data_IF_696615937200
#
_entry.id   IF_696615937200
#
_cell.length_a   1.000
_cell.length_b   1.000
_cell.length_c   1.000
_cell.angle_alpha   90.00
_cell.angle_beta   90.00
_cell.angle_gamma   90.00
#
_symmetry.space_group_name_H-M   'P 1'
#
loop_
_entity.id
_entity.type
_entity.pdbx_description
1 polymer ?
#
# COMPACT_ATOMS: atom_id res chain seq x y z
N UNK A 1 -18.15 -4.12 2.53
CA UNK A 1 -17.93 -4.90 3.96
C UNK A 1 -17.97 -6.15 3.85
N UNK A 2 -19.48 -6.43 3.17
CA UNK A 2 -20.14 -8.16 3.03
C UNK A 2 -18.58 -9.03 2.92
N UNK A 3 -18.08 -8.50 1.78
CA UNK A 3 -16.97 -9.50 0.80
C UNK A 3 -15.85 -9.75 1.60
N UNK A 4 -15.37 -9.31 2.66
CA UNK A 4 -14.79 -9.82 4.10
C UNK A 4 -14.82 -11.29 4.63
N UNK A 5 -16.28 -11.31 4.52
CA UNK A 5 -16.63 -12.98 5.18
C UNK A 5 -15.73 -14.15 4.18
N UNK A 6 -15.40 -13.51 3.00
CA UNK A 6 -14.70 -14.39 1.88
C UNK A 6 -13.24 -14.86 2.14
N UNK A 7 -12.76 -14.27 3.25
CA UNK A 7 -11.98 -14.89 4.31
C UNK A 7 -11.63 -15.39 5.70
N UNK A 8 -13.16 -15.97 5.48
CA UNK A 8 -13.14 -17.15 6.36
C UNK A 8 -14.10 -18.26 6.34
N UNK A 9 -14.02 -18.29 4.27
CA UNK A 9 -15.06 -19.37 3.66
C UNK A 9 -14.30 -19.96 3.36
N UNK A 10 -14.38 -21.77 3.07
CA UNK A 10 -13.66 -22.05 1.36
C UNK A 10 -14.36 -21.90 0.21
N UNK A 11 -14.24 -20.16 -0.46
CA UNK A 11 -14.68 -19.70 -1.27
C UNK A 11 -14.80 -20.60 -2.45
N UNK A 12 -15.86 -21.06 -3.21
CA UNK A 12 -16.08 -21.79 -4.77
C UNK A 12 -16.94 -20.35 -5.43
N UNK A 13 -16.86 -19.84 -6.48
CA UNK A 13 -17.34 -19.19 -7.64
C UNK A 13 -18.61 -19.93 -7.77
N UNK A 14 -18.73 -21.10 -7.91
CA UNK A 14 -20.10 -21.74 -8.07
C UNK A 14 -20.84 -22.14 -7.00
N UNK A 15 -20.29 -22.23 -5.61
CA UNK A 15 -21.47 -22.38 -4.85
C UNK A 15 -22.08 -21.04 -4.07
N UNK A 16 -21.27 -19.82 -4.61
CA UNK A 16 -21.21 -18.75 -4.07
C UNK A 16 -20.92 -18.22 -2.49
N UNK A 17 -21.12 -16.69 -2.00
CA UNK A 17 -20.58 -16.69 -0.60
C UNK A 17 -21.52 -17.52 0.50
N UNK A 18 -22.38 -17.39 0.16
CA UNK A 18 -23.89 -18.14 1.00
C UNK A 18 -23.28 -19.80 1.21
N UNK A 19 -23.05 -20.31 -0.22
CA UNK A 19 -22.83 -21.85 0.02
C UNK A 19 -21.75 -22.65 0.66
N UNK A 20 -20.85 -21.61 0.37
CA UNK A 20 -19.05 -21.36 0.95
C UNK A 20 -18.94 -22.38 2.35
N UNK A 21 -18.44 -23.23 2.70
CA UNK A 21 -18.49 -24.08 3.97
C UNK A 21 -17.16 -23.07 4.81
N UNK A 22 -17.64 -22.86 6.25
CA UNK A 22 -17.01 -21.91 7.20
C UNK A 22 -15.93 -22.72 7.40
N UNK A 23 -14.55 -22.22 7.17
CA UNK A 23 -12.77 -22.39 7.41
C UNK A 23 -12.43 -21.49 8.76
N UNK A 24 -12.92 -20.41 8.93
CA UNK A 24 -12.28 -20.20 10.09
C UNK A 24 -11.05 -18.80 9.35
N UNK A 25 -9.87 -19.42 10.50
CA UNK A 25 -8.66 -18.81 10.23
C UNK A 25 -7.68 -19.71 9.20
N UNK A 26 -8.23 -20.77 8.91
CA UNK A 26 -7.32 -21.55 7.99
C UNK A 26 -6.56 -21.10 6.85
N UNK A 27 -7.15 -20.22 6.29
CA UNK A 27 -6.48 -19.53 5.23
C UNK A 27 -5.23 -18.55 6.05
N UNK A 28 -5.23 -17.61 6.67
CA UNK A 28 -4.36 -17.19 7.33
C UNK A 28 -3.13 -18.18 8.03
N UNK A 29 -3.66 -18.99 8.91
CA UNK A 29 -2.37 -19.98 9.42
C UNK A 29 -1.57 -20.36 7.80
N UNK A 30 -2.03 -20.41 7.17
CA UNK A 30 -1.59 -21.03 6.04
C UNK A 30 -0.73 -19.83 5.14
N UNK A 31 -1.26 -18.60 4.88
CA UNK A 31 -0.76 -17.59 4.77
C UNK A 31 0.72 -17.48 5.62
N UNK A 32 0.51 -17.08 7.13
CA UNK A 32 1.90 -17.32 7.81
C UNK A 32 2.58 -18.53 8.16
N UNK A 33 2.57 -19.45 7.60
CA UNK A 33 3.26 -20.53 7.59
C UNK A 33 4.22 -20.76 6.12
N UNK A 34 2.99 -20.18 5.10
CA UNK A 34 4.17 -19.77 3.83
C UNK A 34 5.25 -19.39 3.65
N UNK A 35 6.43 -19.55 3.15
CA UNK A 35 7.88 -19.23 2.94
C UNK A 35 7.75 -17.90 2.99
N UNK A 36 6.68 -17.39 1.81
CA UNK A 36 6.48 -15.73 1.46
C UNK A 36 5.84 -14.76 1.98
N UNK A 37 5.18 -15.01 3.27
CA UNK A 37 4.45 -14.33 4.02
C UNK A 37 5.29 -12.94 4.52
N UNK A 38 6.28 -13.52 5.57
CA UNK A 38 6.77 -12.54 5.91
C UNK A 38 8.11 -11.72 5.54
N UNK A 39 8.64 -12.26 4.09
CA UNK A 39 9.34 -11.56 3.34
C UNK A 39 8.51 -10.55 2.63
N UNK A 40 7.27 -10.98 1.96
CA UNK A 40 6.50 -9.93 1.59
C UNK A 40 6.14 -8.77 2.60
N UNK A 41 5.62 -9.34 3.90
CA UNK A 41 5.02 -8.17 4.86
C UNK A 41 6.84 -7.51 4.90
N UNK A 42 7.96 -8.19 5.07
CA UNK A 42 9.27 -6.82 5.46
C UNK A 42 9.99 -6.24 4.39
N UNK A 43 9.40 -6.77 3.51
CA UNK A 43 9.49 -5.36 1.69
C UNK A 43 8.77 -4.33 1.62
N UNK A 44 7.28 -4.77 2.00
CA UNK A 44 6.31 -3.91 1.89
C UNK A 44 6.50 -2.71 2.98
N UNK A 45 6.81 -2.77 4.16
CA UNK A 45 7.73 -2.58 4.85
C UNK A 45 8.60 -0.90 4.56
N UNK A 46 9.61 -2.08 4.13
CA UNK A 46 10.91 -1.79 3.70
C UNK A 46 10.60 -0.35 2.76
N UNK A 47 9.66 -1.15 1.98
CA UNK A 47 9.23 0.08 0.90
C UNK A 47 8.34 1.53 0.78
N UNK A 48 7.24 1.24 2.15
CA UNK A 48 6.52 2.06 2.88
C UNK A 48 7.34 2.95 3.51
N UNK A 49 8.66 2.57 4.56
CA UNK A 49 9.32 3.29 4.99
C UNK A 49 10.29 4.01 4.23
N UNK A 50 10.83 3.53 3.43
CA UNK A 50 11.58 4.20 2.20
C UNK A 50 10.99 4.99 1.47
N UNK A 51 9.46 5.21 1.35
CA UNK A 51 8.76 6.40 0.70
C UNK A 51 8.88 6.91 1.11
N UNK A 52 8.62 6.77 2.85
CA UNK A 52 8.11 7.64 4.10
C UNK A 52 9.11 9.06 4.04
N UNK A 53 10.45 8.17 4.37
CA UNK A 53 11.90 9.13 4.85
C UNK A 53 12.17 9.95 3.33
N UNK A 54 12.29 9.20 2.14
CA UNK A 54 12.39 9.90 1.10
C UNK A 54 11.52 10.90 0.45
N UNK A 55 10.85 10.24 -0.08
CA UNK A 55 9.60 10.28 -0.70
C UNK A 55 9.02 11.82 -0.34
N UNK A 56 8.47 11.75 1.00
CA UNK A 56 7.53 12.91 1.27
C UNK A 56 8.43 13.90 1.47
N UNK A 57 9.92 14.16 2.18
CA UNK A 57 10.99 15.02 2.13
C UNK A 57 11.36 15.83 0.73
N UNK A 58 11.24 14.77 -0.30
CA UNK A 58 12.15 15.17 -1.39
C UNK A 58 11.16 16.44 -2.03
N UNK A 59 9.27 16.15 -2.39
CA UNK A 59 8.91 17.15 -3.01
C UNK A 59 9.27 18.62 -2.00
N UNK A 60 9.25 18.58 -0.55
CA UNK A 60 9.61 19.58 -0.35
C UNK A 60 10.91 20.45 0.07
N UNK A 61 12.09 19.58 -0.77
CA UNK A 61 13.58 19.83 -0.89
C UNK A 61 13.46 20.14 -1.94
N UNK A 62 12.71 19.50 -2.96
CA UNK A 62 12.86 20.25 -4.24
C UNK A 62 11.95 21.79 -4.69
N UNK A 63 11.01 22.46 -3.91
CA UNK A 63 10.28 23.49 -3.49
C UNK A 63 11.21 24.22 -2.90
N UNK A 64 12.03 24.21 -2.13
CA UNK A 64 12.82 25.08 -1.59
C UNK A 64 13.99 25.21 -2.39
N UNK A 65 15.06 24.20 -3.15
CA UNK A 65 15.79 24.71 -4.00
C UNK A 65 15.05 25.43 -5.45
N UNK A 66 13.88 25.41 -5.60
CA UNK A 66 13.57 26.06 -6.68
C UNK A 66 12.89 27.69 -5.91
N UNK A 67 12.65 27.96 -4.71
CA UNK A 67 13.07 28.99 -4.11
C UNK A 67 13.78 29.82 -3.82
N UNK A 68 15.16 29.39 -3.98
CA UNK A 68 16.26 30.12 -4.05
C UNK A 68 17.37 30.15 -5.18
N UNK A 69 16.79 29.08 -6.33
CA UNK A 69 16.41 29.83 -7.51
C UNK A 69 15.92 31.26 -7.57
N UNK A 70 16.33 32.38 -7.36
CA UNK A 70 15.73 33.36 -7.85
C UNK A 70 15.96 34.22 -8.87
N UNK A 71 15.25 34.01 -9.31
CA UNK A 71 15.23 34.75 -10.88
C UNK A 71 13.69 35.53 -10.97
N UNK A 72 13.96 36.63 -10.15
CA UNK A 72 12.69 37.44 -9.88
C UNK A 72 11.53 37.89 -11.01
N UNK A 73 11.83 37.13 -12.53
CA UNK A 73 11.29 37.46 -13.66
C UNK A 73 10.56 35.91 -13.96
N UNK A 74 10.36 35.08 -13.43
CA UNK A 74 9.10 33.86 -13.60
C UNK A 74 8.20 33.40 -12.32
N UNK A 75 7.89 34.57 -11.75
CA UNK A 75 7.06 34.02 -11.01
C UNK A 75 5.44 34.10 -10.65
N UNK A 76 5.52 34.85 -12.21
CA UNK A 76 4.20 34.96 -12.44
C UNK A 76 3.63 33.81 -13.84
N UNK A 77 4.07 32.82 -13.61
CA UNK A 77 3.47 32.01 -15.13
C UNK A 77 3.59 30.56 -14.48
N UNK A 78 4.23 30.06 -13.53
CA UNK A 78 4.22 28.97 -13.25
C UNK A 78 3.32 28.83 -12.06
N UNK A 79 2.66 29.84 -11.26
CA UNK A 79 1.58 29.96 -10.50
C UNK A 79 0.16 30.51 -11.11
N UNK A 80 -0.34 29.98 -11.90
CA UNK A 80 -1.74 29.63 -12.34
C UNK A 80 -1.96 27.86 -12.35
#
# INVERSE_FOLDING_TARGET
MTGLVIAFKDYSPFRGIWGSKWVGIQYFKEFFTGPYALRTIKNTLVISLTSLIIGFPMPIIFALLLNELRAIRFKKTVQS
#
